data_IF_526900034118
#
_entry.id   IF_526900034118
#
_cell.length_a   1.000
_cell.length_b   1.000
_cell.length_c   1.000
_cell.angle_alpha   90.00
_cell.angle_beta   90.00
_cell.angle_gamma   90.00
#
_symmetry.space_group_name_H-M   'P 1'
#
loop_
_entity.id
_entity.type
_entity.pdbx_description
1 polymer ?
#
# COMPACT_ATOMS: atom_id res chain seq x y z
N UNK A 1 19.70 -8.39 -5.98
CA UNK A 1 18.23 -8.25 -6.82
C UNK A 1 18.18 -9.08 -5.56
N UNK A 2 17.03 -9.09 -4.77
CA UNK A 2 16.85 -9.40 -3.69
C UNK A 2 15.15 -10.38 -3.55
N UNK A 3 14.69 -9.68 -5.12
CA UNK A 3 12.92 -10.43 -5.38
C UNK A 3 13.21 -10.90 -6.90
N UNK A 4 14.68 -11.54 -7.41
CA UNK A 4 14.67 -11.87 -8.60
C UNK A 4 13.77 -13.15 -8.92
N UNK A 5 13.05 -13.35 -9.75
CA UNK A 5 11.79 -14.07 -9.94
C UNK A 5 10.24 -14.13 -9.11
N UNK A 6 10.27 -12.86 -8.21
CA UNK A 6 9.27 -12.87 -7.77
C UNK A 6 8.24 -12.13 -8.56
N UNK A 7 6.75 -12.25 -7.72
CA UNK A 7 5.59 -11.91 -9.22
C UNK A 7 4.71 -11.04 -7.74
N UNK A 8 4.72 -10.00 -8.16
CA UNK A 8 3.88 -8.59 -7.27
C UNK A 8 3.18 -8.14 -7.73
N UNK A 9 1.75 -7.79 -6.72
CA UNK A 9 0.83 -6.33 -6.98
C UNK A 9 0.83 -5.05 -6.17
N UNK A 10 1.41 -4.16 -6.77
CA UNK A 10 0.85 -2.80 -6.08
C UNK A 10 -0.68 -2.28 -6.56
N UNK A 11 -1.84 -2.23 -5.17
CA UNK A 11 -2.45 -1.50 -5.37
C UNK A 11 -2.65 -0.08 -5.59
N UNK A 12 -3.19 0.76 -6.63
CA UNK A 12 -3.19 2.13 -6.47
C UNK A 12 -1.66 2.61 -7.44
N UNK A 13 -1.45 1.90 -7.82
CA UNK A 13 0.57 1.81 -8.45
C UNK A 13 0.66 2.57 -9.32
N UNK A 14 -0.32 3.51 -9.74
CA UNK A 14 0.20 4.82 -10.95
C UNK A 14 0.81 5.32 -10.23
N UNK A 15 0.77 6.20 -9.00
CA UNK A 15 1.43 7.63 -8.60
C UNK A 15 1.55 7.29 -7.43
N UNK A 16 2.06 8.37 -6.64
CA UNK A 16 3.23 8.27 -5.50
C UNK A 16 4.07 7.47 -4.94
N UNK A 17 3.28 7.15 -3.24
CA UNK A 17 4.45 6.03 -2.91
C UNK A 17 3.71 4.82 -4.00
N UNK A 18 2.42 4.24 -4.37
CA UNK A 18 2.30 3.03 -4.63
C UNK A 18 3.88 2.96 -5.89
N UNK A 19 3.20 3.81 -6.58
CA UNK A 19 4.54 3.89 -7.95
C UNK A 19 5.90 3.84 -7.53
N UNK A 20 6.21 4.92 -6.50
CA UNK A 20 7.90 4.18 -5.95
C UNK A 20 7.84 2.65 -5.36
N UNK A 21 6.80 2.30 -4.87
CA UNK A 21 7.13 0.68 -4.54
C UNK A 21 7.12 -0.16 -5.56
N UNK A 22 6.34 0.06 -6.75
CA UNK A 22 6.25 -0.63 -8.21
C UNK A 22 7.50 -0.82 -8.48
N UNK A 23 8.28 0.43 -9.28
CA UNK A 23 9.57 0.79 -9.45
C UNK A 23 10.45 0.08 -8.50
N UNK A 24 10.74 0.41 -7.01
CA UNK A 24 11.67 -0.32 -6.31
C UNK A 24 11.97 -1.80 -6.12
N UNK A 25 10.56 -2.45 -6.05
CA UNK A 25 10.05 -4.07 -6.37
C UNK A 25 10.49 -4.69 -7.85
N UNK A 26 10.16 -3.64 -8.79
CA UNK A 26 11.00 -3.83 -9.99
C UNK A 26 12.66 -4.01 -10.69
N UNK A 27 13.19 -2.71 -9.78
CA UNK A 27 14.40 -2.77 -9.68
C UNK A 27 15.65 -4.21 -8.74
N UNK A 28 14.41 -4.74 -8.25
CA UNK A 28 15.15 -5.66 -6.49
C UNK A 28 15.02 -6.96 -7.64
N UNK A 29 14.03 -7.22 -8.73
CA UNK A 29 13.89 -7.93 -10.06
C UNK A 29 12.15 -8.86 -10.17
N UNK A 30 11.81 -8.16 -9.20
CA UNK A 30 10.02 -8.69 -9.52
C UNK A 30 9.28 -8.14 -10.51
N UNK A 31 8.83 -9.35 -11.19
CA UNK A 31 7.55 -8.79 -11.80
C UNK A 31 6.38 -8.20 -11.31
N UNK A 32 5.76 -6.77 -12.26
CA UNK A 32 4.83 -6.10 -11.44
C UNK A 32 3.53 -5.97 -12.40
N UNK A 33 2.42 -6.46 -11.14
CA UNK A 33 1.22 -5.96 -11.71
C UNK A 33 1.24 -4.63 -11.07
N UNK A 34 0.15 -3.37 -12.02
CA UNK A 34 -0.21 -2.37 -11.09
C UNK A 34 -1.54 -2.11 -11.30
N UNK A 35 -1.78 -2.24 -9.98
CA UNK A 35 -3.27 -1.71 -10.07
C UNK A 35 -3.80 -0.41 -10.03
N UNK A 36 -4.60 0.05 -10.49
CA UNK A 36 -5.13 1.40 -11.14
C UNK A 36 -6.60 1.41 -11.24
N UNK A 37 -7.55 2.41 -10.73
CA UNK A 37 -8.78 2.23 -11.23
C UNK A 37 -9.47 3.38 -12.50
N UNK A 38 -9.55 4.76 -12.77
CA UNK A 38 -8.67 5.80 -13.87
C UNK A 38 -8.09 6.24 -14.70
N UNK A 39 -6.76 6.24 -14.14
CA UNK A 39 -5.74 6.50 -14.33
C UNK A 39 -4.93 5.80 -15.36
N UNK A 40 -5.42 5.24 -16.39
CA UNK A 40 -4.32 4.25 -17.61
C UNK A 40 -3.40 5.01 -17.62
N UNK A 41 -3.38 6.01 -18.61
CA UNK A 41 -1.86 6.72 -18.81
C UNK A 41 -0.93 6.72 -17.65
N UNK A 42 -1.24 7.26 -16.78
CA UNK A 42 -0.38 7.28 -15.48
C UNK A 42 0.52 5.85 -15.17
N UNK A 43 -0.76 5.01 -15.22
CA UNK A 43 -0.44 3.06 -14.86
C UNK A 43 0.36 2.47 -16.16
N UNK A 44 0.07 3.24 -17.20
CA UNK A 44 1.07 2.75 -18.51
C UNK A 44 2.36 3.14 -18.40
N UNK A 45 2.89 4.24 -17.96
CA UNK A 45 3.67 5.17 -17.74
C UNK A 45 4.72 4.47 -16.76
N UNK A 46 4.27 4.14 -15.92
CA UNK A 46 4.93 2.74 -14.94
C UNK A 46 5.44 1.52 -15.30
N UNK A 47 3.70 1.14 -16.06
CA UNK A 47 4.69 -0.03 -16.37
C UNK A 47 5.83 0.02 -17.58
N UNK A 48 6.21 1.02 -18.39
CA UNK A 48 7.31 0.98 -19.54
C UNK A 48 8.31 1.28 -18.92
N UNK A 49 8.07 2.00 -17.44
CA UNK A 49 9.15 2.37 -16.98
C UNK A 49 10.19 0.55 -16.16
N UNK A 50 8.94 0.18 -15.65
CA UNK A 50 9.36 -1.39 -15.43
C UNK A 50 9.73 -2.57 -16.52
N UNK A 51 9.18 -2.38 -17.76
CA UNK A 51 10.02 -3.21 -18.98
C UNK A 51 11.61 -2.43 -19.25
N UNK A 52 11.52 -1.22 -18.95
CA UNK A 52 12.89 -0.77 -19.23
C UNK A 52 14.08 -1.25 -18.52
N UNK A 53 13.54 -1.27 -17.18
CA UNK A 53 14.56 -2.03 -16.32
C UNK A 53 14.67 -3.38 -16.27
N UNK A 54 13.64 -4.10 -17.31
CA UNK A 54 13.81 -5.47 -18.02
C UNK A 54 13.02 -6.27 -17.21
N UNK A 55 12.03 -5.67 -16.50
CA UNK A 55 11.17 -6.54 -15.62
C UNK A 55 9.59 -6.68 -16.05
N UNK A 56 9.09 -7.99 -16.10
CA UNK A 56 7.37 -7.59 -16.87
C UNK A 56 6.66 -6.55 -16.20
N UNK A 57 6.04 -6.18 -16.65
CA UNK A 57 4.59 -5.69 -16.16
C UNK A 57 3.39 -5.70 -16.71
N UNK A 58 2.01 -5.76 -15.54
CA UNK A 58 0.77 -6.03 -15.85
C UNK A 58 0.19 -4.64 -15.67
N UNK A 59 -0.85 -4.68 -16.51
CA UNK A 59 -1.70 -3.54 -15.99
C UNK A 59 -3.16 -3.49 -15.38
N UNK A 60 -3.56 -4.24 -14.27
CA UNK A 60 -4.64 -4.63 -13.61
C UNK A 60 -5.81 -3.57 -12.62
N UNK A 61 -6.82 -3.07 -13.88
CA UNK A 61 -7.79 -2.19 -13.68
C UNK A 61 -8.72 -3.12 -12.80
N UNK A 62 -9.44 -2.41 -11.87
CA UNK A 62 -9.93 -2.46 -11.04
C UNK A 62 -10.41 -1.57 -9.50
N UNK A 63 -11.48 -1.34 -9.15
CA UNK A 63 -11.70 -0.75 -8.19
C UNK A 63 -11.92 -1.87 -6.60
N UNK A 64 -10.94 -1.54 -5.97
CA UNK A 64 -10.51 -2.69 -4.71
C UNK A 64 -11.59 -2.72 -3.83
N UNK A 65 -12.16 -1.09 -3.77
CA UNK A 65 -13.49 -1.27 -2.82
C UNK A 65 -14.46 -2.29 -2.84
N UNK A 66 -14.08 -2.55 -4.34
CA UNK A 66 -15.68 -3.31 -5.07
C UNK A 66 -15.02 -4.98 -5.16
N UNK A 67 -15.72 -5.91 -4.12
CA UNK A 67 -14.74 -7.27 -4.21
C UNK A 67 -15.13 -7.85 -5.27
N UNK A 68 -16.40 -7.96 -6.28
CA UNK A 68 -16.44 -9.21 -7.38
C UNK A 68 -15.55 -8.11 -8.36
N UNK A 69 -15.14 -6.89 -8.51
CA UNK A 69 -13.85 -6.03 -9.37
C UNK A 69 -12.72 -6.64 -8.72
N UNK A 70 -12.29 -6.52 -7.40
CA UNK A 70 -10.71 -7.40 -6.80
C UNK A 70 -11.25 -8.74 -8.00
N UNK A 71 -12.37 -9.75 -6.92
CA UNK A 71 -12.06 -11.44 -7.73
C UNK A 71 -11.53 -11.29 -9.28
N UNK A 72 -11.95 -10.60 -10.28
CA UNK A 72 -11.78 -10.10 -11.21
C UNK A 72 -10.32 -10.26 -11.49
N UNK A 73 -10.19 -8.95 -11.02
CA UNK A 73 -8.54 -8.62 -11.25
C UNK A 73 -8.07 -9.31 -10.76
N UNK A 74 -8.03 -10.57 -9.19
CA UNK A 74 -7.13 -11.18 -9.15
C UNK A 74 -6.93 -12.34 -10.21
N UNK A 75 -7.83 -12.88 -10.93
CA UNK A 75 -7.69 -13.83 -12.00
C UNK A 75 -6.95 -13.65 -13.31
N UNK A 76 -7.02 -12.49 -13.27
CA UNK A 76 -6.37 -11.65 -14.71
C UNK A 76 -5.26 -11.50 -14.24
N UNK A 77 -4.47 -11.62 -12.76
CA UNK A 77 -3.09 -11.31 -12.03
C UNK A 77 -2.81 -12.54 -12.18
N UNK A 78 -3.33 -13.88 -11.74
CA UNK A 78 -3.27 -15.09 -11.91
C UNK A 78 -2.87 -15.68 -13.50
N UNK A 79 -3.69 -15.55 -14.31
CA UNK A 79 -3.48 -15.64 -15.51
C UNK A 79 -2.13 -15.20 -15.89
N UNK A 80 -2.05 -13.79 -15.81
CA UNK A 80 -0.78 -13.33 -16.46
C UNK A 80 0.78 -13.67 -16.13
N UNK A 81 0.64 -14.23 -14.71
CA UNK A 81 1.66 -14.25 -14.20
C UNK A 81 1.91 -15.98 -13.18
N UNK A 82 0.80 -16.53 -13.87
CA UNK A 82 0.62 -17.83 -12.95
C UNK A 82 0.51 -18.20 -11.50
N UNK A 83 1.17 -17.00 -10.71
CA UNK A 83 1.26 -17.05 -9.38
C UNK A 83 0.96 -15.61 -8.84
N UNK A 84 1.10 -15.35 -7.46
CA UNK A 84 1.18 -13.78 -6.32
C UNK A 84 2.15 -14.26 -5.56
N UNK A 85 3.13 -13.77 -6.02
CA UNK A 85 4.22 -13.65 -4.58
C UNK A 85 4.40 -12.59 -3.19
N UNK A 86 3.93 -11.31 -4.00
CA UNK A 86 3.91 -10.00 -3.26
C UNK A 86 2.80 -9.54 -3.19
N UNK A 87 2.10 -9.18 -2.76
CA UNK A 87 0.84 -8.13 -2.35
C UNK A 87 1.06 -6.43 -1.72
N UNK A 88 1.23 -5.42 -1.96
CA UNK A 88 0.83 -4.55 -1.56
C UNK A 88 0.19 -3.72 -1.27
N UNK A 89 -0.94 -3.70 -0.53
CA UNK A 89 -2.07 -2.84 -0.15
C UNK A 89 -2.03 -1.21 -0.16
N UNK A 90 -1.52 -0.67 -0.83
CA UNK A 90 -1.20 0.94 -1.28
C UNK A 90 -2.76 1.89 -1.30
N UNK A 91 -3.19 1.24 -2.17
CA UNK A 91 -4.45 1.90 -2.68
C UNK A 91 -5.32 2.64 -1.46
N UNK A 92 -5.80 4.01 -1.54
CA UNK A 92 -6.64 4.31 -0.31
C UNK A 92 -6.48 6.15 -0.95
N UNK A 93 -7.56 6.68 -0.66
CA UNK A 93 -8.22 7.94 -0.32
C UNK A 93 -8.41 8.96 0.91
N UNK A 94 -8.20 10.28 0.65
CA UNK A 94 -9.08 10.85 1.90
C UNK A 94 -10.36 11.57 1.20
N UNK A 95 -10.83 11.70 2.55
CA UNK A 95 -12.04 12.65 2.34
C UNK A 95 -12.28 13.64 3.66
N UNK A 96 -11.53 14.65 3.23
CA UNK A 96 -11.43 15.45 4.68
C UNK A 96 -12.64 16.46 5.08
N UNK A 97 -13.47 15.83 6.07
CA UNK A 97 -14.52 16.93 7.01
C UNK A 97 -14.35 16.55 8.64
N UNK A 98 -15.01 17.97 9.08
CA UNK A 98 -15.00 17.91 10.43
C UNK A 98 -16.57 17.02 10.77
N UNK A 99 -16.11 15.90 11.77
CA UNK A 99 -17.07 15.05 12.13
C UNK A 99 -18.60 15.66 12.15
N UNK A 100 -18.59 16.92 12.63
CA UNK A 100 -20.20 17.41 12.42
C UNK A 100 -20.44 17.45 11.25
N UNK A 101 -19.87 17.66 9.80
CA UNK A 101 -20.03 18.02 8.55
C UNK A 101 -19.94 16.67 8.16
N UNK A 102 -19.39 15.60 8.12
CA UNK A 102 -19.14 14.23 7.81
C UNK A 102 -20.16 13.29 7.47
N UNK A 103 -20.40 13.32 6.40
CA UNK A 103 -21.98 12.67 5.58
C UNK A 103 -21.47 11.09 5.93
N UNK A 104 -22.53 10.46 5.91
CA UNK A 104 -22.37 8.86 5.99
C UNK A 104 -21.88 8.28 4.17
N UNK A 105 -22.34 8.87 3.33
CA UNK A 105 -21.29 8.52 1.99
C UNK A 105 -19.52 8.79 2.21
N UNK A 106 -19.15 9.77 2.62
CA UNK A 106 -17.97 10.15 2.65
C UNK A 106 -17.50 9.34 3.69
N UNK A 107 -17.66 8.47 4.46
CA UNK A 107 -16.89 7.93 5.82
C UNK A 107 -17.40 6.62 4.61
N UNK A 108 -18.53 5.72 4.58
CA UNK A 108 -18.48 4.50 3.69
C UNK A 108 -17.51 4.62 2.60
N UNK A 109 -17.47 5.94 1.27
CA UNK A 109 -16.27 5.79 0.49
C UNK A 109 -15.01 5.29 0.95
N UNK A 110 -14.74 6.19 2.18
CA UNK A 110 -13.07 6.18 2.46
C UNK A 110 -12.74 4.69 2.98
N UNK A 111 -13.92 4.19 3.97
CA UNK A 111 -14.07 2.55 4.74
C UNK A 111 -14.17 1.80 3.86
N UNK A 112 -14.75 1.73 2.32
CA UNK A 112 -15.04 0.84 1.20
C UNK A 112 -13.56 0.48 0.50
N UNK A 113 -12.72 2.05 0.33
CA UNK A 113 -11.56 1.55 -0.66
C UNK A 113 -10.14 0.86 0.74
N UNK A 114 -10.23 1.94 1.94
CA UNK A 114 -8.89 2.09 2.20
C UNK A 114 -8.51 0.64 3.59
N UNK A 115 -10.20 0.09 4.20
CA UNK A 115 -9.90 -0.68 4.76
C UNK A 115 -10.55 -2.17 3.79
N UNK A 116 -11.56 -1.79 3.36
CA UNK A 116 -12.37 -3.35 2.64
C UNK A 116 -11.46 -3.30 1.31
N UNK A 117 -11.18 -2.79 0.60
CA UNK A 117 -9.82 -3.09 -0.17
C UNK A 117 -8.83 -3.87 0.15
N UNK A 118 -8.44 -3.29 1.67
CA UNK A 118 -7.33 -4.44 2.04
C UNK A 118 -7.49 -5.86 2.75
N UNK A 119 -8.68 -6.19 2.80
CA UNK A 119 -9.40 -7.20 2.96
C UNK A 119 -9.82 -7.79 1.77
N UNK A 120 -10.02 -7.14 0.69
CA UNK A 120 -10.50 -7.71 -0.74
C UNK A 120 -9.59 -8.38 -1.42
N UNK A 121 -8.25 -7.58 -1.47
CA UNK A 121 -7.00 -7.33 -1.95
C UNK A 121 -6.31 -9.00 -1.41
N UNK A 122 -6.31 -9.02 -0.20
CA UNK A 122 -5.87 -9.92 0.87
C UNK A 122 -6.55 -11.44 0.46
N UNK A 123 -8.21 -11.07 0.78
CA UNK A 123 -8.78 -12.24 0.26
C UNK A 123 -8.57 -13.43 -0.62
N UNK A 124 -8.87 -12.45 -1.73
CA UNK A 124 -8.85 -13.29 -3.17
C UNK A 124 -7.45 -13.87 -3.69
N UNK A 125 -6.41 -13.41 -2.97
CA UNK A 125 -4.64 -14.06 -3.00
C UNK A 125 -4.43 -14.58 -2.20
N UNK A 126 -4.70 -14.82 -0.84
CA UNK A 126 -4.47 -15.87 0.29
C UNK A 126 -4.60 -17.37 0.26
N UNK A 127 -5.44 -17.63 -0.53
CA UNK A 127 -5.08 -19.36 -0.74
C UNK A 127 -4.70 -19.68 -1.84
N UNK A 128 -3.92 -18.95 -2.68
CA UNK A 128 -3.11 -19.61 -3.88
C UNK A 128 -1.48 -18.80 -2.80
N UNK A 129 -1.86 -18.01 -1.88
CA UNK A 129 -0.42 -17.68 -1.10
C UNK A 129 -0.15 -19.46 -0.55
N UNK A 130 -1.54 -19.58 -0.01
CA UNK A 130 -1.42 -20.63 1.05
C UNK A 130 -0.66 -22.24 -0.19
N UNK A 131 -1.35 -22.60 -0.64
CA UNK A 131 -0.99 -23.36 -1.54
C UNK A 131 0.47 -23.30 -2.22
N UNK A 132 1.18 -22.17 -2.04
CA UNK A 132 2.86 -22.51 -2.69
C UNK A 132 3.28 -22.42 -1.65
N UNK A 133 2.93 -22.23 -0.13
CA UNK A 133 3.74 -22.06 1.27
C UNK A 133 4.43 -20.35 1.80
N UNK A 134 4.53 -19.74 0.73
CA UNK A 134 4.74 -18.45 0.75
C UNK A 134 3.96 -17.21 0.09
N UNK A 135 4.20 -16.53 1.29
CA UNK A 135 3.63 -15.02 0.70
C UNK A 135 4.09 -13.60 1.57
N UNK A 136 4.05 -12.83 1.12
CA UNK A 136 4.85 -11.68 1.72
C UNK A 136 3.74 -10.56 1.47
N UNK A 137 2.98 -10.11 2.27
CA UNK A 137 1.39 -8.79 2.81
C UNK A 137 2.06 -7.88 2.73
N UNK A 138 2.43 -6.62 2.22
CA UNK A 138 2.38 -5.06 3.24
C UNK A 138 1.11 -4.20 2.68
N UNK A 139 0.86 -3.86 4.23
CA UNK A 139 -0.37 -2.66 4.22
C UNK A 139 0.79 -1.39 4.35
N UNK A 140 -0.14 -0.94 3.63
CA UNK A 140 0.59 0.65 3.54
C UNK A 140 -0.89 1.50 4.68
N UNK A 141 -0.46 1.78 5.84
CA UNK A 141 -1.42 2.35 6.51
C UNK A 141 -0.72 3.84 7.19
N UNK A 142 -0.72 4.33 7.77
CA UNK A 142 -0.29 5.90 8.65
C UNK A 142 -0.31 6.33 9.39
N UNK A 143 0.93 7.38 9.35
CA UNK A 143 1.12 8.15 10.94
C UNK A 143 -0.54 8.31 11.68
N UNK A 144 -1.41 8.73 10.53
CA UNK A 144 -2.89 9.60 11.00
C UNK A 144 -3.59 8.30 11.68
N UNK A 145 -3.88 7.16 11.12
CA UNK A 145 -4.26 5.43 12.02
C UNK A 145 -3.17 5.81 13.42
N UNK A 146 -2.31 6.14 13.63
CA UNK A 146 -1.92 5.78 14.90
C UNK A 146 -2.07 7.19 16.07
N UNK A 147 -1.86 8.58 15.31
CA UNK A 147 -2.33 9.63 16.22
C UNK A 147 -3.78 10.25 15.77
N UNK A 148 -4.38 9.95 15.29
CA UNK A 148 -5.37 10.50 14.50
C UNK A 148 -5.11 12.09 13.98
N UNK A 149 -6.06 12.47 13.00
CA UNK A 149 -5.76 14.08 13.09
C UNK A 149 -7.33 14.68 12.66
N UNK A 150 -7.36 16.36 12.84
CA UNK A 150 -8.56 17.39 12.68
C UNK A 150 -8.69 16.59 10.94
N UNK A 151 -10.45 16.34 10.90
CA UNK A 151 -11.30 16.33 9.74
C UNK A 151 -11.12 15.03 9.19
N UNK A 152 -10.22 14.31 9.79
CA UNK A 152 -9.99 12.98 9.04
C UNK A 152 -10.40 11.54 9.87
N UNK A 153 -11.66 11.61 10.88
CA UNK A 153 -11.73 10.27 11.68
C UNK A 153 -12.23 9.37 10.38
N UNK A 154 -12.56 9.43 9.37
CA UNK A 154 -12.84 8.25 8.35
C UNK A 154 -11.69 7.24 7.83
N UNK A 155 -10.46 8.50 7.54
CA UNK A 155 -9.17 7.85 7.33
C UNK A 155 -8.23 7.59 8.99
N UNK A 156 -8.62 8.02 9.74
CA UNK A 156 -7.48 7.76 10.92
C UNK A 156 -8.50 6.15 10.92
N UNK A 157 -9.64 5.49 11.05
CA UNK A 157 -10.35 4.57 11.80
C UNK A 157 -10.02 3.65 11.05
N UNK A 158 -9.99 4.01 8.83
CA UNK A 158 -9.42 3.18 8.15
C UNK A 158 -8.30 2.50 8.28
N UNK A 159 -7.50 3.64 8.55
CA UNK A 159 -5.52 2.81 8.23
C UNK A 159 -5.38 2.61 9.99
N UNK A 160 -6.08 2.78 11.18
CA UNK A 160 -6.01 1.91 11.98
C UNK A 160 -6.68 0.67 12.12
N UNK A 161 -7.81 0.72 11.60
CA UNK A 161 -8.43 -0.62 10.84
C UNK A 161 -7.62 -1.91 10.26
N UNK A 162 -6.71 -1.27 9.13
CA UNK A 162 -6.09 -2.19 8.55
C UNK A 162 -4.62 -1.93 9.50
N UNK A 163 -4.32 -1.68 10.38
CA UNK A 163 -3.22 -2.21 11.40
C UNK A 163 -3.83 -3.37 12.26
N UNK A 164 -4.88 -3.41 12.76
CA UNK A 164 -5.04 -4.48 13.31
C UNK A 164 -5.80 -5.46 12.77
N UNK A 165 -5.89 -5.68 11.34
CA UNK A 165 -6.01 -6.35 10.73
C UNK A 165 -4.72 -7.06 10.14
N UNK A 166 -3.81 -6.46 10.27
CA UNK A 166 -2.33 -7.04 9.43
C UNK A 166 -2.21 -7.94 10.64
N UNK A 167 -2.03 -7.55 12.01
CA UNK A 167 -1.78 -8.50 13.37
C UNK A 167 -2.93 -9.39 13.19
N UNK A 168 -3.39 -9.41 12.99
CA UNK A 168 -4.87 -10.51 13.05
C UNK A 168 -4.28 -11.96 11.93
N UNK A 169 -4.44 -10.79 11.17
CA UNK A 169 -3.75 -12.24 9.64
C UNK A 169 -2.42 -12.43 9.79
N UNK A 170 -1.87 -11.77 10.54
CA UNK A 170 0.04 -12.33 10.89
C UNK A 170 -0.22 -13.84 11.50
N UNK A 171 -0.87 -13.68 12.67
CA UNK A 171 -1.18 -14.67 14.05
C UNK A 171 -1.45 -15.90 13.38
N UNK A 172 -2.50 -15.83 11.96
CA UNK A 172 -3.12 -17.06 10.92
C UNK A 172 -2.21 -17.60 10.36
N UNK A 173 -1.21 -17.00 9.80
CA UNK A 173 -0.58 -16.97 8.44
C UNK A 173 0.75 -17.46 8.74
N UNK A 174 1.22 -16.57 9.71
CA UNK A 174 3.04 -16.90 10.07
C UNK A 174 3.23 -18.58 9.74
N UNK A 175 2.61 -19.15 10.42
CA UNK A 175 3.10 -20.76 10.42
C UNK A 175 2.88 -21.06 8.80
N UNK A 176 2.10 -20.74 8.17
CA UNK A 176 1.85 -20.94 6.80
C UNK A 176 3.06 -20.38 5.82
N UNK A 177 4.02 -19.91 5.95
CA UNK A 177 5.13 -19.35 5.60
C UNK A 177 4.45 -17.89 4.43
N UNK A 178 3.58 -17.52 5.26
CA UNK A 178 3.09 -15.98 4.62
C UNK A 178 3.62 -14.88 5.81
N UNK A 179 4.13 -13.95 5.82
CA UNK A 179 4.70 -12.75 6.35
C UNK A 179 3.55 -11.46 6.11
N UNK A 180 2.68 -11.04 7.08
CA UNK A 180 1.86 -9.98 6.79
C UNK A 180 2.75 -8.50 7.62
N UNK A 181 2.65 -7.67 7.16
CA UNK A 181 3.40 -6.05 7.80
C UNK A 181 2.54 -4.97 7.19
N UNK A 182 2.92 -3.94 8.15
CA UNK A 182 2.44 -2.89 7.86
C UNK A 182 3.38 -1.73 7.90
N UNK A 183 3.19 -0.56 6.52
CA UNK A 183 4.31 0.42 6.77
C UNK A 183 3.50 1.81 6.76
N UNK A 184 3.56 2.81 7.84
CA UNK A 184 3.20 3.77 8.47
C UNK A 184 3.56 4.78 8.18
N UNK A 185 3.72 5.23 6.72
CA UNK A 185 4.55 6.89 6.33
C UNK A 185 3.80 7.48 7.10
N UNK A 186 4.44 8.71 7.49
CA UNK A 186 4.41 10.30 7.77
C UNK A 186 3.44 10.78 6.77
N UNK A 187 4.51 12.31 6.67
CA UNK A 187 3.91 13.33 5.50
C UNK A 187 5.19 12.98 4.40
N UNK A 188 5.05 12.68 3.53
CA UNK A 188 5.75 12.19 2.42
C UNK A 188 5.28 13.35 1.01
N UNK A 189 6.80 13.66 0.76
CA UNK A 189 6.61 14.26 -0.60
C UNK A 189 5.69 13.60 -1.96
N UNK A 190 4.74 13.89 -2.39
CA UNK A 190 3.86 13.50 -3.17
C UNK A 190 2.98 14.93 -4.22
N UNK A 191 2.38 14.58 -4.86
CA UNK A 191 1.43 15.85 -5.28
C UNK A 191 0.16 16.16 -4.49
N UNK A 192 -0.25 15.04 -3.30
CA UNK A 192 -1.16 15.48 -2.07
C UNK A 192 -0.45 16.06 -1.32
N UNK A 193 0.94 16.22 -1.11
CA UNK A 193 1.51 16.65 -0.34
C UNK A 193 1.72 18.83 -0.52
N UNK A 194 2.24 18.44 -2.33
CA UNK A 194 2.45 19.28 -2.66
C UNK A 194 1.56 20.42 -3.05
N UNK A 195 -0.03 20.24 -2.84
CA UNK A 195 -1.26 21.26 -2.79
C UNK A 195 -1.64 21.74 -1.54
N UNK A 196 -0.97 21.06 -0.63
CA UNK A 196 -1.05 22.15 0.86
C UNK A 196 -0.38 22.87 0.97
N UNK A 197 -1.44 24.74 1.57
CA UNK A 197 -0.73 25.82 1.26
C UNK A 197 0.89 26.18 2.11
N UNK A 198 1.27 26.65 1.81
CA UNK A 198 2.85 26.91 2.68
C UNK A 198 2.92 26.81 4.05
N UNK A 199 1.95 28.08 4.38
CA UNK A 199 2.19 28.39 5.72
C UNK A 199 1.45 26.74 6.19
N UNK A 200 0.56 25.71 5.93
CA UNK A 200 0.35 25.04 6.47
C UNK A 200 1.52 23.49 6.43
N UNK A 201 2.10 23.74 5.47
CA UNK A 201 3.31 22.94 5.30
C UNK A 201 4.19 23.12 6.39
N UNK A 202 4.63 24.73 6.75
CA UNK A 202 5.81 24.87 7.61
C UNK A 202 5.16 24.43 9.08
N UNK A 203 3.90 24.57 9.13
CA UNK A 203 3.17 24.04 10.55
C UNK A 203 3.49 22.42 11.19
N UNK A 204 3.46 21.41 9.73
CA UNK A 204 3.63 20.49 9.80
C UNK A 204 5.04 19.94 9.72
N UNK A 205 5.92 20.57 9.13
CA UNK A 205 7.32 20.68 9.29
C UNK A 205 8.00 20.57 10.80
N UNK A 206 7.39 21.90 11.42
CA UNK A 206 7.58 21.78 12.54
C UNK A 206 7.13 21.31 13.71
N UNK A 207 6.33 19.91 13.43
CA UNK A 207 5.77 18.93 14.09
C UNK A 207 6.96 17.46 13.57
N UNK A 208 7.32 17.54 12.43
CA UNK A 208 8.59 16.35 12.46
C UNK A 208 9.71 16.86 13.21
N UNK A 209 10.17 16.08 13.89
CA UNK A 209 11.76 15.52 14.28
C UNK A 209 13.02 16.04 13.05
N UNK A 210 12.69 15.13 11.99
CA UNK A 210 13.65 15.52 11.07
C UNK A 210 13.48 16.60 10.62
N UNK A 211 12.62 17.16 11.03
CA UNK A 211 12.49 18.81 10.43
C UNK A 211 12.08 18.48 8.46
N UNK A 212 11.92 17.68 7.78
CA UNK A 212 11.14 17.36 6.75
C UNK A 212 10.27 16.76 6.24
N UNK A 213 9.65 16.53 5.18
CA UNK A 213 8.83 15.74 4.37
C UNK A 213 9.90 14.52 4.36
N UNK A 214 9.06 13.30 3.99
CA UNK A 214 9.65 12.10 4.05
C UNK A 214 9.64 11.68 2.14
N UNK A 215 10.57 11.19 1.82
CA UNK A 215 10.73 10.60 0.23
C UNK A 215 9.30 9.31 -0.28
N UNK A 216 9.06 9.16 -1.20
CA UNK A 216 8.44 8.07 -1.85
C UNK A 216 9.25 6.59 -1.70
N UNK A 217 10.85 7.38 -2.06
CA UNK A 217 11.76 6.03 -2.29
C UNK A 217 12.24 5.18 -0.65
N UNK A 218 11.89 6.47 0.63
CA UNK A 218 11.91 6.21 1.73
C UNK A 218 10.94 5.02 2.07
N UNK A 219 9.74 5.25 1.75
CA UNK A 219 8.79 4.00 2.12
C UNK A 219 9.15 2.92 1.14
N UNK A 220 9.45 2.78 0.02
CA UNK A 220 9.54 1.93 -1.15
C UNK A 220 10.42 1.06 -0.66
N UNK A 221 11.48 1.52 -0.37
CA UNK A 221 12.66 0.64 0.39
C UNK A 221 12.23 0.16 1.38
N UNK A 222 11.58 0.45 2.49
CA UNK A 222 10.70 -0.58 4.17
C UNK A 222 9.81 -1.26 3.09
N UNK A 223 8.88 -1.24 2.08
CA UNK A 223 8.40 -1.85 1.84
C UNK A 223 9.28 -3.67 0.47
N UNK A 224 10.09 -2.62 0.04
CA UNK A 224 11.36 -4.18 -0.39
C UNK A 224 12.06 -5.20 0.80
N UNK A 225 12.60 -4.00 1.77
CA UNK A 225 12.83 -4.82 2.90
C UNK A 225 11.73 -6.02 3.52
N UNK A 226 10.83 -5.63 4.09
CA UNK A 226 9.48 -6.63 4.01
C UNK A 226 9.48 -7.83 3.79
N UNK A 227 9.34 -7.27 1.57
CA UNK A 227 8.84 -8.42 1.13
C UNK A 227 10.27 -9.52 0.75
N UNK A 228 11.42 -8.87 1.22
CA UNK A 228 12.59 -9.76 0.79
C UNK A 228 13.53 -10.31 1.76
N UNK A 229 14.28 -11.67 1.71
CA UNK A 229 14.59 -12.29 2.28
C UNK A 229 15.35 -11.87 3.80
N UNK A 230 15.44 -10.47 4.07
CA UNK A 230 15.89 -9.36 5.10
C UNK A 230 14.42 -9.18 6.25
N UNK A 231 13.62 -9.08 5.70
CA UNK A 231 12.04 -9.58 6.70
C UNK A 231 11.56 -10.59 6.67
N UNK A 232 12.24 -12.11 6.93
CA UNK A 232 11.58 -13.26 6.97
C UNK A 232 11.04 -13.65 7.63
N UNK A 233 11.49 -12.65 9.06
CA UNK A 233 11.34 -13.33 10.62
C UNK A 233 10.61 -12.38 11.15
N UNK A 234 9.69 -10.82 10.05
CA UNK A 234 9.12 -10.21 10.23
C UNK A 234 7.37 -10.51 10.19
N UNK A 235 6.62 -10.45 11.10
CA UNK A 235 5.01 -10.33 10.77
C UNK A 235 4.49 -9.62 12.15
N UNK A 236 3.62 -9.20 11.29
CA UNK A 236 2.60 -8.39 12.45
C UNK A 236 2.93 -7.25 12.78
N UNK A 237 4.32 -6.61 12.18
CA UNK A 237 4.78 -5.39 12.62
C UNK A 237 3.85 -4.01 11.71
N UNK A 238 4.01 -2.73 12.47
CA UNK A 238 3.95 -1.89 12.12
C UNK A 238 5.02 -1.01 11.70
N UNK A 239 5.56 -0.67 11.09
CA UNK A 239 7.13 0.08 10.36
C UNK A 239 6.66 1.45 10.93
N UNK A 240 7.10 2.66 11.51
CA UNK A 240 6.78 3.78 11.02
C UNK A 240 8.08 4.56 10.13
N UNK A 241 7.52 5.10 9.26
CA UNK A 241 8.34 5.94 8.17
C UNK A 241 7.93 7.29 8.52
N UNK A 242 7.82 8.03 9.19
CA UNK A 242 7.14 9.01 9.54
C UNK A 242 8.46 10.51 10.17
N UNK A 243 9.51 10.30 9.94
CA UNK A 243 10.68 11.44 10.96
C UNK A 243 10.74 11.75 11.86
N UNK A 244 10.31 10.54 13.00
CA UNK A 244 10.04 10.98 14.60
C UNK A 244 8.57 11.35 14.45
N UNK A 245 7.45 11.67 14.01
CA UNK A 245 6.66 12.18 13.97
C UNK A 245 5.58 11.15 15.47
N UNK A 246 5.56 10.49 15.44
CA UNK A 246 5.27 9.43 16.15
C UNK A 246 6.15 8.05 16.20
N UNK A 247 6.48 8.09 17.79
CA UNK A 247 7.50 6.98 18.13
C UNK A 247 6.23 6.07 19.14
#
# INVERSE_FOLDING_TARGET
MKLKGRTALVTGGSRGIGRAIALALAEEGADVAINYVSSEPAAREVADKIRKIGRHSFLAQADVGDYPDTFRMAQDVLKEFGHLDILVNNAGISSDKTFVRMDHASWRKVLAINLDGVFNCTKVFVDQMLKQEWGRVVNITSVIGQIGNFGQANYAASKAGVAALTKSLAKELAAKGITINAVAPGFIETEMVSGIPEKVQQKLLGQIPMGRFGKTDEVSRACVYLCSSDGDYITGAELSINGGLFM
#
